data_IF_434306139556
#
_entry.id   IF_434306139556
#
_cell.length_a   1.000
_cell.length_b   1.000
_cell.length_c   1.000
_cell.angle_alpha   90.00
_cell.angle_beta   90.00
_cell.angle_gamma   90.00
#
_symmetry.space_group_name_H-M   'P 1'
#
loop_
_entity.id
_entity.type
_entity.pdbx_description
1 polymer ?
#
# COMPACT_ATOMS: atom_id res chain seq x y z
N UNK A 1 -7.88 11.14 -5.05
CA UNK A 1 -7.29 10.69 -3.61
C UNK A 1 -8.56 9.39 -3.58
N UNK A 2 -8.29 7.99 -3.38
CA UNK A 2 -9.02 6.96 -2.86
C UNK A 2 -9.38 6.95 -1.22
N UNK A 3 -10.61 6.03 -1.10
CA UNK A 3 -10.74 5.76 0.27
C UNK A 3 -10.44 4.32 0.40
N UNK A 4 -9.84 3.50 1.28
CA UNK A 4 -9.69 2.28 1.96
C UNK A 4 -10.75 1.65 3.19
N UNK A 5 -11.56 1.74 3.41
CA UNK A 5 -12.77 1.66 4.12
C UNK A 5 -12.77 -0.03 4.70
N UNK A 6 -12.74 -0.23 6.08
CA UNK A 6 -11.93 -1.37 6.82
C UNK A 6 -13.24 -1.63 8.07
N UNK A 7 -14.04 -2.31 8.49
CA UNK A 7 -14.83 -2.36 9.59
C UNK A 7 -15.45 -1.13 9.97
N UNK A 8 -15.93 -0.60 9.05
CA UNK A 8 -16.84 0.81 9.66
C UNK A 8 -16.05 1.82 9.97
N UNK A 9 -14.54 1.62 9.79
CA UNK A 9 -13.69 3.04 9.92
C UNK A 9 -14.03 4.12 9.43
N UNK A 10 -13.53 5.63 9.71
CA UNK A 10 -13.68 6.78 8.78
C UNK A 10 -13.20 6.65 7.28
N UNK A 11 -12.24 5.44 7.14
CA UNK A 11 -11.43 5.31 6.01
C UNK A 11 -9.89 6.18 6.13
N UNK A 12 -9.45 5.12 5.26
CA UNK A 12 -8.06 5.55 4.87
C UNK A 12 -7.53 6.25 3.67
N UNK A 13 -6.87 7.41 3.93
CA UNK A 13 -6.86 8.36 2.49
C UNK A 13 -5.87 7.34 1.54
N UNK A 14 -5.85 7.32 0.63
CA UNK A 14 -5.05 7.35 -0.83
C UNK A 14 -4.67 7.72 -1.87
N UNK A 15 -4.09 7.53 -2.49
CA UNK A 15 -3.88 7.92 -4.03
C UNK A 15 -4.46 6.96 -4.51
N UNK A 16 -5.41 7.46 -5.94
CA UNK A 16 -6.33 6.42 -6.80
C UNK A 16 -5.56 4.81 -6.80
N UNK A 17 -3.91 5.33 -7.76
CA UNK A 17 -3.16 4.25 -8.28
C UNK A 17 -2.51 3.53 -7.25
N UNK A 18 -1.86 4.76 -5.50
CA UNK A 18 -1.59 3.25 -4.44
C UNK A 18 -2.31 2.67 -4.43
N UNK A 19 -3.75 3.01 -4.00
CA UNK A 19 -5.02 2.41 -3.87
C UNK A 19 -5.44 0.76 -4.49
N UNK A 20 -5.33 1.43 -5.92
CA UNK A 20 -5.56 0.24 -6.76
C UNK A 20 -4.38 -1.28 -6.73
N UNK A 21 -2.64 -0.95 -6.55
CA UNK A 21 -2.12 -1.62 -6.26
C UNK A 21 -2.32 -1.90 -5.20
N UNK A 22 -2.60 -1.61 -4.20
CA UNK A 22 -2.98 -2.11 -2.48
C UNK A 22 -4.04 -3.10 -2.68
N UNK A 23 -5.08 -2.86 -3.57
CA UNK A 23 -6.39 -3.82 -3.63
C UNK A 23 -6.09 -4.65 -4.43
N UNK A 24 -5.18 -5.12 -5.33
CA UNK A 24 -4.98 -6.05 -6.40
C UNK A 24 -3.94 -7.05 -5.03
N UNK A 25 -2.91 -6.54 -4.94
CA UNK A 25 -2.31 -7.54 -3.93
C UNK A 25 -3.26 -8.02 -2.37
N UNK A 26 -3.59 -6.85 -2.01
CA UNK A 26 -4.94 -7.00 -0.38
C UNK A 26 -5.85 -8.69 -1.00
N UNK A 27 -6.53 -7.95 -2.23
CA UNK A 27 -7.59 -8.64 -2.79
C UNK A 27 -6.80 -10.36 -3.13
N UNK A 28 -5.61 -10.72 -3.51
CA UNK A 28 -4.77 -11.55 -3.59
C UNK A 28 -4.74 -12.50 -2.40
N UNK A 29 -4.30 -11.86 -1.12
CA UNK A 29 -3.92 -12.74 -0.15
C UNK A 29 -5.13 -13.26 0.39
N UNK A 30 -6.22 -12.28 0.72
CA UNK A 30 -7.65 -12.81 1.27
C UNK A 30 -8.46 -13.71 0.96
N UNK A 31 -8.38 -13.80 -0.51
CA UNK A 31 -8.80 -15.35 -1.47
C UNK A 31 -8.42 -16.23 -0.78
N UNK A 32 -7.05 -15.96 -0.49
CA UNK A 32 -5.91 -16.92 0.22
C UNK A 32 -6.39 -17.80 1.74
N UNK A 33 -7.28 -16.69 2.03
CA UNK A 33 -7.81 -16.65 3.48
C UNK A 33 -6.78 -16.40 4.26
N UNK A 34 -5.61 -15.50 3.54
CA UNK A 34 -4.53 -15.07 4.35
C UNK A 34 -4.61 -13.48 4.94
N UNK A 35 -4.98 -13.60 6.11
CA UNK A 35 -4.64 -11.98 7.19
C UNK A 35 -3.40 -11.85 7.24
N UNK A 36 -2.96 -10.36 7.19
CA UNK A 36 -1.80 -9.81 7.18
C UNK A 36 -1.95 -8.18 7.73
N UNK A 37 -0.72 -8.20 8.22
CA UNK A 37 -0.69 -6.19 8.83
C UNK A 37 -0.57 -5.57 7.27
N UNK A 38 -1.19 -4.16 7.25
CA UNK A 38 -1.29 -3.13 6.66
C UNK A 38 -0.31 -1.87 7.52
N UNK A 39 0.44 -1.76 7.18
CA UNK A 39 1.74 -0.26 8.08
C UNK A 39 1.82 0.75 6.82
N UNK A 40 1.64 1.86 7.19
CA UNK A 40 1.93 3.46 6.49
C UNK A 40 2.24 4.49 7.51
N UNK A 41 2.56 5.66 6.85
CA UNK A 41 2.65 6.98 7.42
C UNK A 41 1.91 7.51 7.10
N UNK A 42 0.62 7.86 7.78
CA UNK A 42 -0.19 8.65 7.63
C UNK A 42 -0.14 10.01 7.60
N UNK A 43 0.43 10.85 6.56
CA UNK A 43 0.27 12.35 6.39
C UNK A 43 -0.77 13.16 6.42
N UNK A 44 -1.91 12.82 6.28
CA UNK A 44 -3.19 13.67 6.69
C UNK A 44 -3.37 14.36 8.03
N UNK A 45 -2.55 13.82 9.16
CA UNK A 45 -3.20 14.19 10.19
C UNK A 45 -1.34 14.68 10.79
N UNK A 46 -1.10 16.19 10.49
CA UNK A 46 -0.17 17.03 11.48
C UNK A 46 1.02 16.56 10.26
N UNK A 47 2.40 17.53 10.90
CA UNK A 47 3.59 17.45 10.10
C UNK A 47 4.52 16.62 10.26
N UNK A 48 4.42 15.55 11.08
CA UNK A 48 5.45 14.65 11.72
C UNK A 48 4.72 12.90 11.07
N UNK A 49 3.30 12.81 10.49
CA UNK A 49 2.61 12.34 9.81
C UNK A 49 2.61 10.79 11.43
N UNK A 50 1.39 10.20 10.95
CA UNK A 50 0.92 9.42 11.99
C UNK A 50 1.55 7.50 11.90
N UNK A 51 2.10 6.85 12.40
CA UNK A 51 2.21 5.77 11.69
C UNK A 51 1.04 4.91 11.67
N UNK A 52 0.28 4.28 10.86
CA UNK A 52 -0.82 3.54 11.22
C UNK A 52 -0.78 2.16 10.96
N UNK A 53 -1.13 1.17 11.60
CA UNK A 53 -1.29 -0.34 10.94
C UNK A 53 -2.56 -1.32 11.31
N UNK A 54 -3.12 -1.68 10.11
CA UNK A 54 -3.81 -2.72 10.24
C UNK A 54 -4.04 -3.81 10.43
N UNK A 55 -4.62 -4.79 10.35
CA UNK A 55 -4.72 -6.11 10.77
C UNK A 55 -5.59 -6.49 9.82
N UNK A 56 -5.51 -7.02 8.74
CA UNK A 56 -6.37 -7.12 7.45
C UNK A 56 -6.74 -8.88 7.63
N UNK A 57 -8.40 -8.89 7.71
CA UNK A 57 -8.64 -10.33 8.04
C UNK A 57 -10.05 -10.19 6.73
N UNK A 58 -9.76 -11.87 6.34
CA UNK A 58 -11.11 -12.34 5.09
C UNK A 58 -12.13 -12.11 5.57
N UNK A 59 -12.27 -12.31 7.01
CA UNK A 59 -14.15 -12.17 7.92
C UNK A 59 -14.55 -11.02 8.21
N UNK A 60 -13.79 -9.44 7.80
CA UNK A 60 -14.16 -8.35 7.87
C UNK A 60 -14.45 -7.83 6.71
N UNK A 61 -15.04 -6.56 7.00
CA UNK A 61 -15.57 -5.81 6.11
C UNK A 61 -14.42 -5.23 5.17
N UNK A 62 -14.52 -5.14 3.99
CA UNK A 62 -13.30 -4.19 3.53
C UNK A 62 -13.51 -3.78 2.09
N UNK A 63 -13.87 -2.32 1.68
CA UNK A 63 -14.32 -1.82 0.92
C UNK A 63 -13.06 -0.59 0.24
N UNK A 64 -12.96 -0.55 -1.57
CA UNK A 64 -12.20 -0.03 -2.10
C UNK A 64 -12.71 1.26 -2.97
N UNK A 65 -12.95 2.41 -2.39
CA UNK A 65 -13.37 3.53 -3.35
C UNK A 65 -12.62 4.47 -3.78
N UNK A 66 -12.73 4.51 -5.16
CA UNK A 66 -11.75 5.02 -5.97
C UNK A 66 -12.68 6.80 -5.97
N UNK A 67 -11.55 7.40 -6.93
CA UNK A 67 -12.75 9.36 -6.66
C UNK A 67 -12.77 9.16 -7.94
N UNK A 68 -12.32 8.64 -9.10
CA UNK A 68 -12.54 8.64 -10.64
C UNK A 68 -13.48 6.95 -10.93
N UNK A 69 -14.02 6.81 -11.47
CA UNK A 69 -14.66 5.78 -12.07
C UNK A 69 -13.86 4.88 -13.31
N UNK A 70 -12.96 5.11 -12.76
CA UNK A 70 -11.83 4.27 -13.89
C UNK A 70 -10.80 3.63 -12.79
N UNK A 71 -10.23 2.89 -13.70
CA UNK A 71 -8.97 2.02 -12.65
C UNK A 71 -8.02 2.17 -13.17
N UNK A 72 -7.23 2.86 -12.25
CA UNK A 72 -5.48 2.98 -12.85
C UNK A 72 -5.19 1.82 -13.42
N UNK A 73 -4.15 2.01 -14.32
CA UNK A 73 -2.81 1.16 -14.77
C UNK A 73 -2.21 0.74 -13.97
N UNK A 74 -1.70 -0.59 -13.30
CA UNK A 74 -1.27 -1.51 -12.81
C UNK A 74 0.36 -2.10 -13.41
N UNK A 75 1.36 -1.22 -12.43
CA UNK A 75 2.64 -1.83 -12.90
C UNK A 75 2.67 -2.74 -12.24
N UNK A 76 3.43 -3.55 -13.08
CA UNK A 76 3.79 -5.56 -12.67
C UNK A 76 5.00 -5.46 -11.49
N UNK A 77 5.78 -4.59 -12.00
CA UNK A 77 6.90 -3.96 -11.03
C UNK A 77 6.42 -3.89 -9.86
N UNK A 78 5.70 -3.14 -9.22
CA UNK A 78 5.24 -2.42 -8.24
C UNK A 78 4.02 -3.69 -7.36
N UNK A 79 3.54 -4.42 -8.33
CA UNK A 79 2.72 -5.58 -7.95
C UNK A 79 3.43 -6.68 -7.46
N UNK A 80 4.29 -6.87 -8.35
CA UNK A 80 5.80 -8.31 -7.59
C UNK A 80 6.30 -7.34 -6.12
N UNK A 81 6.72 -6.59 -6.05
CA UNK A 81 7.82 -5.51 -4.93
C UNK A 81 5.97 -5.70 -3.38
N UNK A 82 4.96 -5.40 -3.99
CA UNK A 82 4.08 -4.96 -2.65
C UNK A 82 3.62 -6.73 -2.44
N UNK A 83 3.76 -7.52 -3.70
CA UNK A 83 3.17 -9.04 -2.90
C UNK A 83 4.40 -9.95 -1.92
N UNK A 84 5.80 -9.40 -2.38
CA UNK A 84 6.61 -10.20 -2.03
C UNK A 84 6.90 -9.58 -0.36
N UNK A 85 7.08 -8.06 -0.07
CA UNK A 85 6.31 -7.65 0.92
C UNK A 85 5.54 -8.21 1.93
N UNK A 86 4.38 -8.38 1.63
CA UNK A 86 2.91 -8.83 1.65
C UNK A 86 3.30 -9.85 2.40
N UNK A 87 3.87 -10.87 1.80
CA UNK A 87 3.93 -12.43 2.41
C UNK A 87 5.49 -12.46 3.62
N UNK A 88 5.98 -11.43 3.41
CA UNK A 88 7.08 -11.24 5.09
C UNK A 88 6.45 -11.22 6.28
N UNK A 89 6.82 -11.91 7.01
CA UNK A 89 6.13 -12.09 8.09
C UNK A 89 6.05 -10.42 9.14
N UNK A 90 6.80 -9.32 8.87
CA UNK A 90 6.65 -8.26 9.36
C UNK A 90 4.86 -7.24 8.57
N UNK A 91 4.20 -8.14 7.79
CA UNK A 91 3.10 -7.54 6.99
C UNK A 91 4.13 -6.43 6.07
N UNK A 92 2.84 -6.00 5.21
CA UNK A 92 3.22 -4.96 4.10
C UNK A 92 3.29 -3.40 4.87
N UNK A 93 4.26 -2.97 4.92
CA UNK A 93 4.57 -2.12 4.79
C UNK A 93 5.26 -0.67 3.62
N UNK A 94 3.79 0.05 3.73
CA UNK A 94 4.15 0.93 2.83
C UNK A 94 5.02 2.11 2.47
N UNK A 95 6.35 1.80 2.67
CA UNK A 95 7.22 3.01 2.50
C UNK A 95 6.12 4.59 1.38
N UNK A 96 7.19 5.76 2.33
CA UNK A 96 6.40 7.01 1.47
C UNK A 96 7.26 6.83 0.04
N UNK A 97 8.34 6.90 -0.17
CA UNK A 97 8.90 6.40 -1.28
C UNK A 97 8.84 5.99 -1.94
N UNK A 98 8.26 4.42 -1.88
CA UNK A 98 7.55 4.09 -3.03
C UNK A 98 6.09 3.72 -3.63
N UNK A 99 5.13 4.86 -2.00
CA UNK A 99 4.21 5.54 -2.60
C UNK A 99 4.41 6.84 -3.50
N UNK A 100 5.59 7.30 -3.13
CA UNK A 100 5.58 8.36 -4.29
C UNK A 100 5.81 8.22 -5.50
N UNK A 101 6.99 6.83 -5.89
CA UNK A 101 7.05 6.25 -6.80
C UNK A 101 5.84 5.75 -7.85
N UNK A 102 4.89 5.07 -7.07
CA UNK A 102 3.71 4.87 -7.75
C UNK A 102 3.15 5.81 -7.72
N UNK A 103 3.11 6.32 -7.14
CA UNK A 103 1.78 8.33 -7.81
C UNK A 103 2.66 8.33 -9.30
N UNK A 104 3.40 8.02 -9.57
CA UNK A 104 4.37 8.93 -10.58
C UNK A 104 5.04 10.07 -9.92
N UNK A 105 5.61 10.54 -9.12
CA UNK A 105 6.13 11.79 -8.31
C UNK A 105 7.64 11.70 -8.66
N UNK A 106 8.12 10.40 -8.41
CA UNK A 106 9.36 10.13 -8.86
C UNK A 106 9.10 9.22 -9.91
N UNK A 107 10.60 9.05 -10.67
CA UNK A 107 11.01 7.97 -11.87
C UNK A 107 10.50 6.39 -11.01
N UNK A 108 10.18 5.55 -12.38
CA UNK A 108 10.09 4.20 -11.87
C UNK A 108 11.40 2.94 -11.30
N UNK A 109 11.42 2.46 -10.32
CA UNK A 109 12.72 1.76 -9.98
C UNK A 109 13.41 2.76 -9.18
N UNK A 110 13.37 3.64 -8.70
CA UNK A 110 14.08 4.66 -7.96
C UNK A 110 14.13 4.66 -6.44
N UNK A 111 13.16 3.52 -5.73
CA UNK A 111 12.82 3.48 -4.71
C UNK A 111 13.67 2.03 -4.38
N UNK A 112 13.65 1.05 -5.50
CA UNK A 112 14.74 -0.28 -5.28
C UNK A 112 16.09 0.17 -5.48
N UNK A 113 16.87 0.98 -6.07
CA UNK A 113 17.87 1.85 -6.44
C UNK A 113 18.20 1.90 -5.45
N UNK A 114 17.69 3.39 -4.14
CA UNK A 114 18.02 3.65 -2.80
C UNK A 114 18.38 2.62 -1.45
N UNK A 115 17.04 1.50 -1.61
CA UNK A 115 17.49 0.46 -0.82
C UNK A 115 18.70 0.03 -0.78
N UNK A 116 18.62 -0.51 -2.21
CA UNK A 116 20.20 -1.47 -2.53
C UNK A 116 20.85 -0.66 -2.04
N UNK A 117 21.09 0.63 -1.90
CA UNK A 117 22.34 1.67 -1.78
C UNK A 117 22.11 1.31 -0.03
N UNK A 118 21.61 1.34 0.53
CA UNK A 118 21.46 1.39 2.17
C UNK A 118 21.82 0.41 2.44
N UNK A 119 21.17 -0.87 1.65
CA UNK A 119 21.38 -1.99 2.26
C UNK A 119 23.87 -2.30 2.09
N UNK A 120 24.24 -1.71 1.19
CA UNK A 120 25.59 -1.84 1.09
C UNK A 120 26.36 -0.83 2.26
N UNK A 121 25.70 0.04 2.69
CA UNK A 121 26.23 1.11 3.54
C UNK A 121 26.34 0.58 4.87
N UNK A 122 25.31 -0.54 5.74
CA UNK A 122 25.13 -0.73 6.76
C UNK A 122 25.78 -2.75 7.03
#
# INVERSE_FOLDING_TARGET
MGTLIYDGADGFAFDDRVLAHLQAVIATKLRRREGFLLIWTDTTVGAEGTLRSIWLDPAISLQFVFAHPTFPELNREWLGLLTERANGNGGLVLEDALRAEIRAEVPEGTYKAARSQQRKEG
#
